data_IF_766116573628
#
_entry.id   IF_766116573628
#
_cell.length_a   1.000
_cell.length_b   1.000
_cell.length_c   1.000
_cell.angle_alpha   90.00
_cell.angle_beta   90.00
_cell.angle_gamma   90.00
#
_symmetry.space_group_name_H-M   'P 1'
#
loop_
_entity.id
_entity.type
_entity.pdbx_description
1 polymer ?
#
# COMPACT_ATOMS: atom_id res chain seq x y z
N UNK A 1 40.37 -42.20 -22.37
CA UNK A 1 39.68 -42.45 -20.38
C UNK A 1 38.17 -41.27 -20.37
N UNK A 2 37.56 -42.84 -19.79
CA UNK A 2 35.91 -42.10 -19.44
C UNK A 2 35.91 -42.93 -18.02
N UNK A 3 35.31 -42.59 -17.45
CA UNK A 3 34.53 -43.16 -16.03
C UNK A 3 32.93 -42.68 -16.29
N UNK A 4 32.20 -43.66 -16.70
CA UNK A 4 31.72 -44.69 -16.01
C UNK A 4 30.77 -44.31 -14.87
N UNK A 5 28.71 -44.57 -15.58
CA UNK A 5 27.90 -44.08 -14.39
C UNK A 5 27.85 -45.01 -13.33
N UNK A 6 27.49 -44.43 -12.37
CA UNK A 6 26.74 -45.47 -11.65
C UNK A 6 25.58 -45.01 -10.82
N UNK A 7 24.67 -46.33 -11.28
CA UNK A 7 23.16 -46.66 -11.38
C UNK A 7 22.98 -47.07 -9.38
N UNK A 8 22.27 -46.00 -8.79
CA UNK A 8 21.88 -46.72 -7.51
C UNK A 8 20.34 -46.82 -7.34
N UNK A 9 20.27 -48.37 -7.12
CA UNK A 9 18.69 -48.80 -6.64
C UNK A 9 19.02 -48.85 -5.19
N UNK A 10 18.01 -48.44 -5.19
CA UNK A 10 16.96 -48.48 -3.18
C UNK A 10 16.50 -50.11 -3.22
N UNK A 11 17.07 -50.11 -1.74
CA UNK A 11 16.76 -51.11 -1.08
C UNK A 11 14.74 -51.11 -0.50
N UNK A 12 14.61 -52.53 -0.50
CA UNK A 12 13.00 -52.38 0.03
C UNK A 12 12.53 -52.05 1.38
N UNK A 13 11.48 -51.80 1.30
CA UNK A 13 10.70 -51.65 2.67
C UNK A 13 10.35 -52.65 3.89
N UNK A 14 11.11 -52.18 4.86
CA UNK A 14 10.20 -52.69 6.12
C UNK A 14 9.02 -51.77 7.09
N UNK A 15 8.07 -52.38 7.22
CA UNK A 15 7.11 -52.27 7.65
C UNK A 15 7.21 -51.89 9.53
N UNK A 16 6.59 -50.33 10.16
CA UNK A 16 6.28 -50.46 11.18
C UNK A 16 5.07 -49.88 11.63
N UNK A 17 3.74 -50.63 11.84
CA UNK A 17 3.14 -50.59 11.76
C UNK A 17 2.02 -49.46 13.20
N UNK A 18 1.50 -48.75 13.17
CA UNK A 18 0.77 -47.41 13.37
C UNK A 18 -0.78 -47.75 13.41
N UNK A 19 -1.45 -48.63 14.00
CA UNK A 19 -3.11 -48.15 13.96
C UNK A 19 -3.47 -47.06 13.77
N UNK A 20 -4.58 -46.63 12.55
CA UNK A 20 -5.19 -45.76 12.08
C UNK A 20 -6.57 -45.85 13.13
N UNK A 21 -7.19 -45.31 13.72
CA UNK A 21 -8.37 -45.12 14.79
C UNK A 21 -9.62 -44.37 13.41
N UNK A 22 -10.53 -44.82 13.27
CA UNK A 22 -10.97 -43.91 12.16
C UNK A 22 -12.14 -43.26 12.71
N UNK A 23 -11.65 -41.98 11.70
CA UNK A 23 -12.29 -40.98 12.58
C UNK A 23 -13.99 -40.48 12.07
N UNK A 24 -14.72 -41.76 11.84
CA UNK A 24 -16.21 -41.45 11.29
C UNK A 24 -16.73 -42.69 12.74
N UNK A 25 -16.25 -42.36 13.93
CA UNK A 25 -17.28 -42.44 15.08
C UNK A 25 -18.76 -41.75 15.18
N UNK A 26 -19.59 -42.00 14.84
CA UNK A 26 -20.76 -41.20 14.80
C UNK A 26 -21.74 -41.36 16.63
N UNK A 27 -20.95 -41.45 17.05
CA UNK A 27 -20.66 -40.99 19.00
C UNK A 27 -19.94 -39.69 19.44
N UNK A 28 -18.93 -39.33 18.66
CA UNK A 28 -18.54 -38.10 18.70
C UNK A 28 -19.82 -36.98 17.87
N UNK A 29 -19.84 -37.24 16.86
CA UNK A 29 -21.28 -36.31 16.42
C UNK A 29 -22.15 -36.27 16.96
N UNK A 30 -23.06 -37.25 17.51
CA UNK A 30 -23.81 -36.91 18.60
C UNK A 30 -23.30 -36.53 20.26
N UNK A 31 -21.80 -36.97 20.47
CA UNK A 31 -21.65 -35.42 21.65
C UNK A 31 -21.69 -34.23 21.67
N UNK A 32 -21.09 -34.03 20.52
CA UNK A 32 -21.09 -32.44 19.83
C UNK A 32 -22.73 -31.75 19.69
N UNK A 33 -23.69 -32.84 18.84
CA UNK A 33 -24.91 -32.10 19.22
C UNK A 33 -25.92 -32.22 20.45
N UNK A 34 -25.20 -33.24 21.31
CA UNK A 34 -25.69 -32.66 22.45
C UNK A 34 -25.82 -31.60 23.26
N UNK A 35 -24.11 -31.24 23.24
CA UNK A 35 -23.54 -30.13 23.70
C UNK A 35 -23.73 -28.81 23.37
N UNK A 36 -24.40 -28.80 22.38
CA UNK A 36 -24.99 -27.51 21.21
C UNK A 36 -26.53 -27.26 21.65
N UNK A 37 -27.65 -28.32 22.10
CA UNK A 37 -28.82 -28.54 22.31
C UNK A 37 -28.70 -28.39 24.21
N UNK A 38 -27.80 -28.46 24.80
CA UNK A 38 -27.74 -28.16 26.34
C UNK A 38 -27.38 -26.62 26.22
N UNK A 39 -27.29 -25.92 25.63
CA UNK A 39 -27.01 -24.61 25.38
C UNK A 39 -28.25 -23.07 24.78
N UNK A 40 -29.74 -23.86 25.04
CA UNK A 40 -30.39 -22.80 24.71
C UNK A 40 -31.33 -22.28 26.56
N UNK A 41 -30.78 -21.16 26.66
CA UNK A 41 -31.69 -20.47 27.54
C UNK A 41 -33.17 -20.29 28.02
N UNK A 42 -33.77 -20.61 29.52
CA UNK A 42 -34.94 -20.44 29.20
C UNK A 42 -35.47 -18.92 29.49
N UNK A 43 -36.42 -18.46 28.73
CA UNK A 43 -37.04 -17.14 29.20
C UNK A 43 -36.92 -15.99 28.51
N UNK A 44 -38.24 -15.70 27.58
CA UNK A 44 -38.83 -14.26 26.91
C UNK A 44 -40.30 -14.26 27.21
N UNK A 45 -40.55 -14.01 27.86
CA UNK A 45 -42.25 -13.37 28.22
C UNK A 45 -42.40 -12.67 27.36
N UNK A 46 -44.15 -12.73 26.82
CA UNK A 46 -44.21 -11.75 25.56
C UNK A 46 -44.91 -10.12 26.76
N UNK A 47 -43.96 -9.40 25.97
CA UNK A 47 -44.58 -8.07 26.18
C UNK A 47 -45.07 -7.38 25.36
N UNK A 48 -46.15 -6.81 24.74
CA UNK A 48 -47.16 -6.22 23.63
C UNK A 48 -47.00 -4.21 23.77
N UNK A 49 -47.24 -4.14 22.36
CA UNK A 49 -46.18 -2.79 22.31
C UNK A 49 -47.24 -1.64 22.87
N UNK A 50 -46.73 -0.73 23.36
CA UNK A 50 -47.87 0.75 24.09
C UNK A 50 -47.72 2.02 23.11
N UNK A 51 -48.36 1.92 22.21
CA UNK A 51 -48.53 3.18 21.94
C UNK A 51 -47.33 4.41 21.83
N UNK A 52 -47.19 5.15 20.68
CA UNK A 52 -47.28 6.40 20.36
C UNK A 52 -47.78 7.93 20.99
N UNK A 53 -46.91 9.05 21.34
CA UNK A 53 -47.52 10.52 21.05
C UNK A 53 -46.75 11.05 20.50
N UNK A 54 -46.79 11.96 19.28
CA UNK A 54 -46.12 13.08 18.97
C UNK A 54 -45.84 14.55 19.77
N UNK A 55 -45.28 14.92 19.61
CA UNK A 55 -45.21 16.54 19.12
C UNK A 55 -45.04 17.38 20.30
N UNK A 56 -43.76 18.43 20.80
CA UNK A 56 -43.79 19.86 20.60
C UNK A 56 -42.70 20.50 20.68
N UNK A 57 -42.35 21.22 20.25
CA UNK A 57 -41.29 22.26 19.84
C UNK A 57 -40.45 23.32 20.83
N UNK A 58 -39.92 24.23 20.48
CA UNK A 58 -39.07 25.30 20.75
C UNK A 58 -38.04 26.00 21.91
N UNK A 59 -37.14 26.70 21.35
CA UNK A 59 -36.08 27.05 21.81
C UNK A 59 -35.00 27.16 22.54
N UNK A 60 -33.91 27.88 22.68
CA UNK A 60 -32.45 27.61 22.33
C UNK A 60 -32.33 28.95 24.08
N UNK A 61 -31.56 28.49 25.15
CA UNK A 61 -30.78 29.48 25.71
C UNK A 61 -29.02 29.49 25.62
N UNK A 62 -28.86 30.29 25.69
CA UNK A 62 -27.76 31.39 25.85
C UNK A 62 -26.47 30.94 26.95
N UNK A 63 -25.35 31.04 27.43
CA UNK A 63 -24.51 31.84 28.39
C UNK A 63 -24.63 31.73 29.41
N UNK A 64 -23.55 31.10 30.35
CA UNK A 64 -22.77 31.83 31.47
C UNK A 64 -21.21 31.69 31.37
N UNK A 65 -20.59 32.52 31.49
CA UNK A 65 -19.38 32.43 32.00
C UNK A 65 -19.21 32.45 33.49
N UNK A 66 -18.22 31.88 33.72
CA UNK A 66 -17.55 32.06 34.84
C UNK A 66 -15.83 31.76 34.87
N UNK A 67 -15.02 32.48 35.22
CA UNK A 67 -13.79 33.02 35.72
C UNK A 67 -13.03 33.07 36.97
N UNK A 68 -12.25 32.76 37.31
CA UNK A 68 -11.17 32.86 38.52
C UNK A 68 -11.11 31.70 39.48
N UNK A 69 -10.04 31.40 39.88
CA UNK A 69 -8.75 31.69 39.97
C UNK A 69 -8.20 30.97 41.07
N UNK A 70 -7.08 30.36 40.98
CA UNK A 70 -6.25 30.40 42.06
C UNK A 70 -5.33 28.83 41.82
N UNK A 71 -4.44 27.93 42.19
CA UNK A 71 -2.57 28.37 42.10
C UNK A 71 -1.98 27.71 42.15
N UNK A 72 -0.81 27.34 41.71
CA UNK A 72 0.82 27.50 41.99
C UNK A 72 0.80 25.83 42.22
N UNK A 73 1.64 24.78 41.89
CA UNK A 73 3.09 24.46 41.90
C UNK A 73 3.33 23.93 41.32
N UNK A 74 4.97 24.19 41.03
CA UNK A 74 6.53 23.84 39.90
C UNK A 74 6.58 22.86 39.40
N UNK A 75 7.21 22.23 38.55
CA UNK A 75 8.11 21.15 38.41
C UNK A 75 7.50 20.19 37.69
N UNK A 76 7.47 20.03 36.19
CA UNK A 76 7.83 19.09 35.47
C UNK A 76 7.74 19.78 33.82
N UNK A 77 9.04 19.89 33.16
CA UNK A 77 8.97 20.54 31.76
C UNK A 77 8.19 19.43 31.02
N UNK A 78 7.17 19.44 30.14
CA UNK A 78 6.60 18.32 29.54
C UNK A 78 7.70 17.99 28.37
N UNK A 79 8.02 16.85 27.31
CA UNK A 79 8.68 16.66 26.50
C UNK A 79 7.88 18.10 25.49
N UNK A 80 9.23 18.77 24.61
CA UNK A 80 8.86 19.21 24.06
C UNK A 80 8.31 18.49 22.49
N UNK A 81 6.49 18.72 22.60
CA UNK A 81 5.67 18.76 21.40
C UNK A 81 6.60 19.10 20.56
N UNK A 82 6.59 17.89 18.89
CA UNK A 82 7.09 18.49 17.69
C UNK A 82 6.08 19.43 17.06
N UNK A 83 6.41 20.57 16.81
CA UNK A 83 5.34 22.04 16.47
C UNK A 83 4.40 21.32 15.56
N UNK A 84 3.48 21.70 15.54
CA UNK A 84 2.63 21.56 14.06
C UNK A 84 3.16 22.04 12.90
N UNK A 85 3.94 20.97 12.43
CA UNK A 85 4.74 21.57 11.09
C UNK A 85 3.98 21.97 9.64
N UNK A 86 4.10 23.12 8.94
CA UNK A 86 3.09 23.60 7.87
C UNK A 86 3.35 22.46 6.76
N UNK A 87 2.19 22.68 5.94
CA UNK A 87 2.17 21.84 5.16
C UNK A 87 3.30 21.21 4.34
N UNK A 88 4.11 20.06 4.32
CA UNK A 88 5.28 19.62 3.51
C UNK A 88 4.86 18.92 2.34
N UNK A 89 4.58 19.95 1.50
CA UNK A 89 4.26 19.69 -0.03
C UNK A 89 5.38 19.69 -0.94
N UNK A 90 7.02 20.56 -0.43
CA UNK A 90 8.02 20.74 -0.75
C UNK A 90 8.44 20.61 0.26
N UNK A 91 10.17 20.16 -0.38
CA UNK A 91 11.59 19.77 0.74
C UNK A 91 12.72 19.80 -0.47
N UNK A 92 13.72 21.22 -0.35
CA UNK A 92 14.92 21.41 -0.19
C UNK A 92 15.76 20.39 0.28
N UNK A 93 16.76 19.37 -0.63
CA UNK A 93 16.94 18.63 -0.37
C UNK A 93 18.85 19.44 -0.40
N UNK A 94 19.55 19.19 0.46
CA UNK A 94 20.71 19.86 0.52
C UNK A 94 21.90 19.29 -0.45
N UNK A 95 22.51 19.79 -1.89
CA UNK A 95 23.06 19.18 -2.78
C UNK A 95 24.15 18.53 -2.21
N UNK A 96 24.32 17.65 -3.56
CA UNK A 96 25.73 16.58 -2.81
C UNK A 96 26.95 17.42 -3.35
N UNK A 97 27.88 17.19 -2.89
CA UNK A 97 29.38 17.89 -3.20
C UNK A 97 29.28 18.02 -4.71
N UNK A 98 29.63 19.14 -5.72
CA UNK A 98 29.52 19.64 -6.76
C UNK A 98 28.61 19.13 -7.76
N UNK A 99 27.25 18.82 -6.84
CA UNK A 99 25.87 19.41 -7.96
C UNK A 99 25.06 20.17 -7.59
N UNK A 100 23.98 19.94 -8.57
CA UNK A 100 22.87 20.77 -8.43
C UNK A 100 21.95 20.99 -7.21
N UNK A 101 21.28 21.96 -6.93
CA UNK A 101 20.18 22.21 -6.17
C UNK A 101 18.99 21.06 -6.50
N UNK A 102 19.09 20.55 -5.69
CA UNK A 102 17.38 18.87 -5.60
C UNK A 102 15.82 19.97 -4.78
N UNK A 103 15.12 19.91 -5.40
CA UNK A 103 14.01 20.50 -5.24
C UNK A 103 12.96 19.40 -5.50
N UNK A 104 12.26 19.08 -4.40
CA UNK A 104 11.97 17.76 -4.05
C UNK A 104 9.95 17.90 -4.14
N UNK A 105 9.24 17.70 -4.70
CA UNK A 105 7.53 17.78 -4.69
C UNK A 105 7.11 16.63 -4.36
N UNK A 106 5.94 16.73 -3.34
CA UNK A 106 4.91 15.50 -3.08
C UNK A 106 3.51 15.90 -3.70
N UNK A 107 3.34 15.72 -5.01
CA UNK A 107 2.22 15.30 -5.11
C UNK A 107 1.25 14.42 -4.89
N UNK A 108 -0.72 14.94 -4.64
CA UNK A 108 -1.63 13.88 -4.86
C UNK A 108 -1.81 13.77 -5.75
N UNK A 109 -1.88 11.92 -6.11
CA UNK A 109 -2.62 11.26 -6.95
C UNK A 109 -4.19 11.74 -7.76
N UNK A 110 -4.49 12.21 -8.69
CA UNK A 110 -5.71 13.03 -9.37
C UNK A 110 -5.65 14.45 -8.57
N UNK A 111 -5.35 14.77 -8.12
CA UNK A 111 -5.29 16.67 -7.88
C UNK A 111 -4.95 17.19 -8.75
N UNK A 112 -5.13 18.49 -9.43
CA UNK A 112 -5.11 19.49 -9.87
C UNK A 112 -4.15 20.27 -9.38
N UNK A 113 -3.29 19.94 -8.51
CA UNK A 113 -1.86 21.31 -8.15
C UNK A 113 -1.09 21.69 -9.33
N UNK A 114 -1.37 22.56 -10.09
CA UNK A 114 -0.64 23.02 -11.24
C UNK A 114 0.60 23.25 -10.53
N UNK A 115 0.96 23.79 -9.17
CA UNK A 115 2.25 24.35 -8.68
C UNK A 115 3.41 23.71 -9.05
N UNK A 116 3.74 22.53 -9.12
CA UNK A 116 5.29 21.71 -9.60
C UNK A 116 5.34 21.95 -10.80
N UNK A 117 4.36 22.25 -11.58
CA UNK A 117 4.55 21.75 -12.84
C UNK A 117 4.94 23.51 -13.67
N UNK A 118 4.21 24.54 -12.76
CA UNK A 118 4.72 25.69 -12.97
C UNK A 118 6.03 26.15 -12.33
N UNK A 119 6.49 25.57 -11.36
CA UNK A 119 7.78 25.48 -10.71
C UNK A 119 9.15 25.31 -11.92
N UNK A 120 8.40 24.09 -12.53
CA UNK A 120 9.56 23.82 -13.64
C UNK A 120 9.66 24.47 -15.12
N UNK A 121 8.52 24.48 -14.96
CA UNK A 121 8.21 26.10 -15.88
C UNK A 121 9.24 27.30 -15.60
N UNK A 122 9.12 27.71 -14.82
CA UNK A 122 9.71 28.83 -14.39
C UNK A 122 11.17 28.73 -13.95
N UNK A 123 11.37 27.99 -13.44
CA UNK A 123 12.97 27.80 -12.89
C UNK A 123 13.83 26.85 -13.84
N UNK A 124 13.40 26.29 -14.64
CA UNK A 124 13.84 25.50 -16.41
C UNK A 124 15.41 24.25 -15.45
N UNK A 125 14.54 23.85 -14.65
CA UNK A 125 15.56 22.53 -14.57
C UNK A 125 16.22 21.82 -15.52
N UNK A 126 17.58 21.31 -15.75
CA UNK A 126 17.95 20.34 -16.90
C UNK A 126 17.37 19.05 -16.53
N UNK A 127 16.88 18.40 -15.43
CA UNK A 127 16.78 17.07 -15.12
C UNK A 127 15.59 17.31 -14.21
N UNK A 128 14.42 16.61 -14.47
CA UNK A 128 13.46 15.98 -13.92
C UNK A 128 12.81 14.51 -13.70
N UNK A 129 13.13 14.15 -11.87
CA UNK A 129 12.79 12.85 -12.05
C UNK A 129 11.68 12.48 -11.05
N UNK A 130 11.12 11.70 -12.10
CA UNK A 130 9.60 11.30 -11.58
C UNK A 130 9.38 9.78 -10.71
N UNK A 131 8.77 9.57 -10.20
CA UNK A 131 8.22 8.20 -9.48
C UNK A 131 7.21 7.62 -10.79
N UNK A 132 6.41 7.95 -11.48
CA UNK A 132 5.42 7.39 -12.30
C UNK A 132 6.66 7.44 -13.89
N UNK A 133 6.29 6.22 -14.85
CA UNK A 133 6.99 6.00 -15.66
C UNK A 133 6.28 6.40 -16.58
N UNK A 134 6.49 7.78 -17.80
CA UNK A 134 5.57 8.02 -18.60
C UNK A 134 5.51 6.80 -19.87
N UNK A 135 6.30 5.88 -20.03
CA UNK A 135 6.06 5.06 -20.81
C UNK A 135 6.59 3.02 -20.15
N UNK A 136 6.42 2.32 -20.79
CA UNK A 136 6.86 0.98 -20.76
C UNK A 136 8.63 0.67 -20.71
N UNK A 137 8.99 1.52 -21.52
CA UNK A 137 10.43 1.73 -21.97
C UNK A 137 11.27 2.37 -20.79
N UNK A 138 10.66 3.93 -20.54
CA UNK A 138 10.95 4.45 -19.06
C UNK A 138 10.93 3.99 -18.34
N UNK A 139 9.87 2.82 -17.95
CA UNK A 139 10.07 2.36 -16.84
C UNK A 139 10.68 1.22 -16.53
N UNK A 140 11.53 0.93 -17.45
CA UNK A 140 11.82 -0.87 -17.94
C UNK A 140 13.00 -0.66 -16.41
N UNK A 141 13.89 -0.10 -16.51
CA UNK A 141 15.36 0.58 -15.61
C UNK A 141 15.28 1.74 -14.94
N UNK A 142 15.25 1.86 -13.47
CA UNK A 142 15.86 2.97 -13.07
C UNK A 142 16.95 3.54 -13.43
N UNK A 143 16.77 4.75 -13.57
CA UNK A 143 17.77 5.87 -14.17
C UNK A 143 17.47 6.22 -15.61
N UNK A 144 16.54 5.26 -16.07
CA UNK A 144 16.68 5.67 -17.73
C UNK A 144 15.73 7.21 -17.93
N UNK A 145 16.55 7.65 -18.77
CA UNK A 145 16.41 8.89 -19.42
C UNK A 145 15.28 9.19 -20.63
N UNK A 146 14.58 9.88 -20.39
CA UNK A 146 13.60 10.27 -21.69
C UNK A 146 13.63 11.34 -22.14
N UNK A 147 13.94 12.40 -23.42
CA UNK A 147 13.41 13.70 -23.65
C UNK A 147 12.66 14.00 -24.56
N UNK A 148 12.30 15.22 -24.80
CA UNK A 148 10.92 15.29 -25.52
C UNK A 148 11.23 14.61 -27.15
N UNK A 149 12.56 14.71 -27.74
CA UNK A 149 12.89 14.39 -28.95
C UNK A 149 12.50 12.97 -28.83
N UNK A 150 12.72 12.27 -28.09
CA UNK A 150 12.84 10.61 -27.81
C UNK A 150 10.94 10.69 -28.38
N UNK A 151 10.36 11.06 -27.83
CA UNK A 151 8.82 11.24 -27.78
C UNK A 151 8.22 11.42 -28.95
N UNK A 152 8.92 12.34 -29.49
CA UNK A 152 8.48 12.64 -30.78
C UNK A 152 8.54 11.98 -31.92
N UNK A 153 9.45 11.00 -31.55
CA UNK A 153 9.74 9.73 -32.67
C UNK A 153 9.23 8.40 -32.44
N UNK A 154 8.06 8.30 -31.33
CA UNK A 154 7.37 6.95 -31.58
C UNK A 154 6.21 7.39 -32.04
N UNK A 155 6.76 6.04 -33.21
CA UNK A 155 6.06 6.04 -33.96
C UNK A 155 4.10 6.24 -34.59
N UNK A 156 3.80 7.17 -35.38
CA UNK A 156 2.14 7.39 -35.87
C UNK A 156 1.35 5.78 -35.41
N UNK A 157 1.57 4.63 -35.66
CA UNK A 157 1.41 3.38 -35.43
C UNK A 157 1.03 3.06 -34.09
N UNK A 158 1.94 3.74 -32.69
CA UNK A 158 1.38 3.65 -31.32
C UNK A 158 -0.09 3.25 -31.50
N UNK A 159 -0.64 2.36 -30.74
CA UNK A 159 -2.02 1.80 -30.79
C UNK A 159 -3.20 3.18 -30.51
N UNK A 160 -4.04 3.52 -30.40
CA UNK A 160 -5.11 4.50 -29.56
C UNK A 160 -5.27 4.25 -27.84
N UNK A 161 -4.54 4.92 -27.27
CA UNK A 161 -4.75 4.93 -25.74
C UNK A 161 -3.87 3.75 -25.20
N UNK A 162 -2.54 4.11 -26.51
CA UNK A 162 -1.31 3.12 -25.60
C UNK A 162 -0.52 4.26 -24.87
N UNK A 163 0.59 3.73 -23.76
CA UNK A 163 1.62 4.97 -23.19
C UNK A 163 2.24 5.45 -24.20
N UNK A 164 3.11 5.51 -25.51
CA UNK A 164 3.41 5.44 -26.34
C UNK A 164 2.92 6.54 -26.96
N UNK A 165 1.36 6.46 -27.24
CA UNK A 165 1.25 7.73 -27.74
C UNK A 165 0.51 8.78 -26.73
N UNK A 166 -0.07 8.64 -25.67
CA UNK A 166 0.00 9.79 -24.56
C UNK A 166 1.58 10.34 -24.33
N UNK A 167 2.65 10.13 -24.37
CA UNK A 167 3.99 10.44 -24.60
C UNK A 167 3.97 11.18 -25.23
N UNK A 168 3.83 10.80 -27.15
CA UNK A 168 4.06 11.67 -27.53
C UNK A 168 3.26 12.54 -27.75
N UNK A 169 2.05 13.03 -27.43
CA UNK A 169 0.87 13.83 -26.86
C UNK A 169 1.16 14.77 -25.88
N UNK A 170 2.20 14.65 -24.76
CA UNK A 170 2.29 15.50 -24.36
C UNK A 170 3.95 15.71 -24.71
N UNK A 171 4.72 15.34 -25.24
CA UNK A 171 5.75 15.95 -25.78
C UNK A 171 5.32 16.99 -26.82
N UNK A 172 4.20 16.85 -27.33
CA UNK A 172 3.51 18.21 -28.81
C UNK A 172 3.24 19.05 -27.45
N UNK A 173 2.45 18.84 -26.79
CA UNK A 173 2.36 19.93 -25.83
C UNK A 173 3.43 20.67 -25.45
N UNK A 174 4.13 20.28 -24.98
CA UNK A 174 5.61 21.08 -24.65
C UNK A 174 5.73 21.68 -25.41
N UNK A 175 6.01 21.07 -27.06
CA UNK A 175 6.37 21.89 -28.01
C UNK A 175 5.93 23.10 -28.71
N UNK A 176 4.43 23.08 -27.98
CA UNK A 176 3.24 23.98 -28.28
C UNK A 176 3.53 25.06 -27.69
N UNK A 177 3.95 24.87 -25.78
CA UNK A 177 4.39 25.84 -25.48
C UNK A 177 5.38 26.12 -24.78
N UNK A 178 6.60 25.60 -25.49
CA UNK A 178 7.74 26.07 -25.47
C UNK A 178 8.12 27.44 -27.06
N UNK A 179 7.12 26.87 -27.94
CA UNK A 179 7.34 28.83 -28.71
C UNK A 179 6.16 29.41 -28.44
N UNK A 180 5.78 29.48 -27.21
CA UNK A 180 4.73 30.63 -26.72
C UNK A 180 5.75 31.50 -26.15
N UNK A 181 5.50 33.05 -26.34
CA UNK A 181 6.04 33.88 -25.15
C UNK A 181 5.39 33.51 -23.75
N UNK A 182 4.46 33.36 -23.79
CA UNK A 182 3.96 33.45 -22.35
C UNK A 182 3.23 32.08 -22.01
N UNK A 183 3.68 31.44 -21.80
CA UNK A 183 3.46 29.80 -21.57
C UNK A 183 2.44 29.76 -20.46
N UNK A 184 2.78 30.43 -19.67
CA UNK A 184 1.70 30.00 -18.07
C UNK A 184 0.47 30.82 -18.45
N UNK A 185 0.21 31.65 -18.71
CA UNK A 185 -0.63 32.81 -19.47
C UNK A 185 -1.65 32.09 -20.19
N UNK A 186 -0.74 30.85 -21.41
CA UNK A 186 -1.83 30.80 -22.37
C UNK A 186 -3.10 30.03 -22.64
N UNK A 187 -4.10 30.04 -23.30
CA UNK A 187 -5.33 29.71 -23.17
C UNK A 187 -4.77 27.74 -23.21
N UNK A 188 -3.81 27.00 -24.02
CA UNK A 188 -3.34 26.16 -23.94
C UNK A 188 -3.10 25.60 -22.32
N UNK A 189 -2.12 26.33 -21.60
CA UNK A 189 -1.82 26.05 -20.44
C UNK A 189 -3.40 26.04 -19.26
N UNK A 190 -4.18 26.36 -19.12
CA UNK A 190 -5.66 26.86 -18.87
C UNK A 190 -6.22 25.74 -19.48
N UNK A 191 -6.55 25.15 -20.96
CA UNK A 191 -7.17 23.66 -20.65
C UNK A 191 -6.20 22.66 -20.23
N UNK A 192 -5.18 22.71 -20.35
CA UNK A 192 -4.18 21.13 -19.56
C UNK A 192 -4.34 21.18 -18.19
N UNK A 193 -3.93 22.44 -17.75
CA UNK A 193 -4.29 22.46 -16.23
C UNK A 193 -5.61 22.37 -14.76
N UNK A 194 -6.95 23.41 -15.78
CA UNK A 194 -8.01 23.90 -15.43
C UNK A 194 -8.97 23.66 -15.98
N UNK A 195 -9.05 23.15 -17.34
CA UNK A 195 -10.13 22.94 -18.25
C UNK A 195 -10.63 21.57 -18.21
N UNK A 196 -11.79 21.52 -19.29
CA UNK A 196 -12.71 19.99 -18.58
C UNK A 196 -12.00 18.39 -19.48
N UNK A 197 -10.54 18.84 -19.69
CA UNK A 197 -9.57 17.97 -19.96
C UNK A 197 -8.37 17.87 -19.27
N UNK A 198 -8.13 19.12 -18.29
CA UNK A 198 -7.51 18.91 -17.28
C UNK A 198 -6.38 17.54 -17.35
N UNK A 199 -5.29 17.31 -17.23
CA UNK A 199 -4.47 16.96 -16.98
C UNK A 199 -3.82 16.39 -15.45
N UNK A 200 -3.81 15.63 -14.82
CA UNK A 200 -3.44 15.08 -13.37
C UNK A 200 -1.77 15.72 -13.75
N UNK A 201 -1.47 15.83 -12.27
CA UNK A 201 -0.33 16.46 -11.69
C UNK A 201 0.48 15.75 -11.99
N UNK A 202 0.41 14.83 -12.24
CA UNK A 202 2.06 13.66 -12.80
C UNK A 202 1.93 14.28 -14.55
N UNK A 203 1.02 14.63 -15.22
CA UNK A 203 1.02 14.32 -16.81
C UNK A 203 1.38 15.94 -17.04
N UNK A 204 0.60 16.62 -16.12
CA UNK A 204 1.66 18.25 -16.66
C UNK A 204 2.92 18.34 -16.26
N UNK A 205 3.52 17.80 -14.92
CA UNK A 205 4.70 17.62 -14.89
C UNK A 205 5.63 17.24 -16.19
N UNK A 206 4.89 15.95 -16.88
CA UNK A 206 5.89 15.73 -18.30
C UNK A 206 5.82 16.95 -18.96
N UNK A 207 4.54 17.23 -19.78
CA UNK A 207 4.48 18.31 -20.51
C UNK A 207 5.63 19.65 -20.24
N UNK A 208 5.60 20.20 -18.71
CA UNK A 208 6.31 21.51 -18.21
C UNK A 208 7.84 20.89 -18.36
N UNK A 209 8.42 19.26 -18.47
CA UNK A 209 9.74 19.34 -18.27
C UNK A 209 10.19 19.36 -19.92
N UNK A 210 8.88 18.83 -21.03
CA UNK A 210 9.10 19.17 -22.35
C UNK A 210 9.14 20.54 -23.17
N UNK A 211 8.10 21.38 -22.42
CA UNK A 211 7.91 22.74 -22.87
C UNK A 211 9.48 22.96 -22.55
N UNK A 212 10.40 23.32 -21.32
CA UNK A 212 11.04 23.86 -20.64
C UNK A 212 12.65 23.19 -21.17
N UNK A 213 12.24 22.13 -21.89
CA UNK A 213 13.49 21.45 -22.87
C UNK A 213 14.86 20.22 -21.79
N UNK A 214 13.51 20.18 -20.09
CA UNK A 214 14.16 19.10 -19.54
C UNK A 214 14.29 18.00 -20.02
N UNK A 215 14.81 16.62 -19.98
CA UNK A 215 14.62 15.00 -19.59
C UNK A 215 14.22 14.70 -18.77
N UNK A 216 12.80 13.69 -18.97
CA UNK A 216 12.65 13.31 -17.62
C UNK A 216 13.53 11.95 -17.18
N UNK A 217 13.60 11.59 -15.87
CA UNK A 217 14.38 10.46 -15.39
C UNK A 217 13.52 9.73 -14.67
N UNK A 218 13.52 8.46 -14.85
CA UNK A 218 12.63 7.45 -14.19
C UNK A 218 13.61 7.17 -12.83
N UNK A 219 12.60 7.96 -11.69
CA UNK A 219 13.80 7.61 -10.61
C UNK A 219 13.47 6.28 -9.44
N UNK A 220 12.51 5.77 -10.07
CA UNK A 220 11.65 4.40 -9.02
C UNK A 220 12.42 3.04 -9.53
N UNK A 221 11.84 2.65 -8.49
CA UNK A 221 12.55 1.07 -8.96
C UNK A 221 11.29 0.78 -10.00
N UNK A 222 11.71 -0.01 -10.95
CA UNK A 222 10.91 -1.22 -11.65
C UNK A 222 10.01 -1.90 -11.12
N UNK A 223 8.48 -1.71 -11.27
CA UNK A 223 7.60 -2.25 -10.85
C UNK A 223 7.25 -3.99 -10.36
N UNK A 224 8.10 -4.55 -11.46
CA UNK A 224 8.57 -6.74 -11.27
C UNK A 224 9.38 -6.78 -10.06
N UNK A 225 10.50 -5.54 -9.74
CA UNK A 225 11.14 -5.62 -8.99
C UNK A 225 10.72 -5.44 -7.39
N UNK A 226 10.15 -4.43 -7.21
CA UNK A 226 9.00 -3.92 -6.41
C UNK A 226 7.84 -4.63 -5.79
N UNK A 227 7.55 -5.64 -6.54
CA UNK A 227 6.36 -6.64 -6.15
C UNK A 227 7.42 -7.71 -5.98
N UNK A 228 7.94 -8.58 -6.78
CA UNK A 228 8.53 -8.96 -6.58
C UNK A 228 9.07 -9.29 -4.80
N UNK A 229 9.65 -8.23 -4.90
CA UNK A 229 10.30 -7.98 -3.34
C UNK A 229 9.40 -7.91 -1.98
N UNK A 230 8.41 -7.25 -2.49
CA UNK A 230 6.42 -7.28 -1.66
C UNK A 230 6.09 -8.91 -1.40
N UNK A 231 6.38 -9.47 -2.25
CA UNK A 231 6.16 -11.13 -2.40
C UNK A 231 7.16 -12.36 -1.61
N UNK A 232 8.70 -11.74 -2.05
CA UNK A 232 9.70 -12.79 -1.61
C UNK A 232 10.31 -12.51 -0.26
N UNK A 233 10.64 -10.70 0.42
CA UNK A 233 11.49 -10.22 1.16
C UNK A 233 10.72 -10.49 2.51
N UNK A 234 9.30 -10.04 3.09
CA UNK A 234 8.67 -10.69 3.98
C UNK A 234 8.50 -11.92 4.39
N UNK A 235 8.37 -12.42 5.89
CA UNK A 235 7.50 -13.45 6.11
C UNK A 235 6.70 -13.89 5.76
N UNK A 236 5.87 -14.90 6.04
CA UNK A 236 4.50 -15.02 6.32
C UNK A 236 3.64 -14.17 7.30
N UNK A 237 4.32 -14.46 8.24
CA UNK A 237 3.90 -13.58 9.55
C UNK A 237 4.15 -11.93 9.64
N UNK A 238 4.67 -11.61 8.90
CA UNK A 238 4.74 -9.94 8.25
C UNK A 238 4.18 -9.47 7.46
N UNK A 239 3.76 -10.65 6.78
CA UNK A 239 2.48 -10.09 5.55
C UNK A 239 1.20 -10.36 6.63
N UNK A 240 0.92 -11.08 7.21
CA UNK A 240 -0.53 -10.90 8.39
C UNK A 240 -0.53 -10.10 9.10
N UNK A 241 0.88 -9.53 9.91
CA UNK A 241 1.34 -8.42 10.68
C UNK A 241 0.68 -7.18 9.67
N UNK A 242 1.17 -7.06 8.82
CA UNK A 242 0.92 -6.24 7.70
C UNK A 242 -0.68 -5.78 7.60
N UNK A 243 -1.21 -7.16 6.90
CA UNK A 243 -2.70 -6.85 7.00
C UNK A 243 -3.37 -6.57 8.33
N UNK A 244 -2.93 -7.30 9.17
CA UNK A 244 -3.65 -6.75 10.51
C UNK A 244 -3.54 -5.18 10.80
N UNK A 245 -2.20 -4.55 10.60
CA UNK A 245 -1.95 -3.44 10.72
C UNK A 245 -2.87 -2.44 10.01
N UNK A 246 -2.86 -2.77 8.48
CA UNK A 246 -3.57 -2.41 7.99
C UNK A 246 -5.21 -2.12 7.85
N UNK A 247 -5.53 -3.54 8.52
CA UNK A 247 -7.36 -3.59 8.57
C UNK A 247 -7.47 -2.73 10.01
N UNK A 248 -6.85 -2.78 10.88
CA UNK A 248 -6.77 -2.24 12.18
C UNK A 248 -6.59 -0.32 12.06
N UNK A 249 -5.54 0.13 11.08
CA UNK A 249 -5.92 1.72 10.53
C UNK A 249 -7.24 2.07 10.09
N UNK A 250 -7.29 1.29 9.11
CA UNK A 250 -9.01 1.16 8.30
C UNK A 250 -10.16 1.68 9.05
N UNK A 251 -9.97 1.03 10.55
CA UNK A 251 -11.15 0.44 11.13
C UNK A 251 -11.11 1.89 11.76
N UNK A 252 -9.99 2.29 12.23
CA UNK A 252 -9.60 3.38 13.06
C UNK A 252 -10.17 4.64 12.66
N UNK A 253 -9.35 4.92 11.20
CA UNK A 253 -10.04 6.26 10.27
C UNK A 253 -11.22 6.09 10.19
N UNK A 254 -12.10 4.72 10.12
CA UNK A 254 -13.74 4.63 10.35
C UNK A 254 -14.63 5.39 11.38
N UNK A 255 -14.04 5.21 12.52
CA UNK A 255 -14.32 5.35 13.31
C UNK A 255 -14.16 6.54 14.29
N UNK A 256 -13.05 7.59 13.70
CA UNK A 256 -12.42 9.01 14.10
C UNK A 256 -13.18 9.76 13.13
N UNK A 257 -14.09 9.72 11.94
CA UNK A 257 -14.34 10.73 11.31
C UNK A 257 -13.41 11.23 10.47
N UNK A 258 -12.05 11.57 10.99
CA UNK A 258 -10.98 12.45 10.30
C UNK A 258 -10.02 11.20 9.94
N UNK A 259 -9.54 11.13 8.75
CA UNK A 259 -7.86 10.71 8.61
C UNK A 259 -7.07 10.64 9.32
N UNK A 260 -6.70 9.79 10.67
CA UNK A 260 -5.73 9.91 11.82
C UNK A 260 -4.43 9.51 10.72
N UNK A 261 -3.71 11.09 10.89
CA UNK A 261 -1.98 11.04 10.19
C UNK A 261 -1.87 9.22 10.64
N UNK A 262 -1.56 9.13 10.28
CA UNK A 262 -0.72 7.37 10.34
C UNK A 262 0.64 7.90 11.01
N UNK A 263 0.72 7.51 12.76
CA UNK A 263 1.92 7.92 13.38
C UNK A 263 2.52 6.78 12.79
N UNK A 264 4.08 6.83 12.49
CA UNK A 264 4.70 6.08 12.44
C UNK A 264 4.70 5.33 13.62
N UNK A 265 3.79 3.96 13.36
CA UNK A 265 3.81 2.75 13.86
C UNK A 265 4.87 1.84 13.00
N UNK A 266 5.47 1.00 13.87
CA UNK A 266 6.38 0.02 13.19
C UNK A 266 6.34 -0.12 11.71
N UNK A 267 7.49 0.38 10.88
CA UNK A 267 7.43 -0.26 9.69
C UNK A 267 6.79 -1.05 8.94
N UNK A 268 5.71 -1.56 9.00
CA UNK A 268 5.88 -3.63 8.31
C UNK A 268 6.59 -3.69 7.05
N UNK A 269 7.42 -4.99 7.22
CA UNK A 269 8.19 -4.96 5.87
C UNK A 269 7.31 -5.00 4.51
N UNK A 270 6.51 -5.24 4.48
CA UNK A 270 5.44 -4.48 3.23
C UNK A 270 5.38 -2.96 2.98
N UNK A 271 5.80 -2.05 4.35
CA UNK A 271 5.51 -0.92 4.11
C UNK A 271 7.36 -0.60 3.90
N UNK A 272 7.95 -1.19 4.58
CA UNK A 272 9.38 -1.12 4.03
C UNK A 272 10.13 -0.95 2.58
N UNK A 273 9.07 -1.78 2.09
CA UNK A 273 9.48 -2.28 0.36
C UNK A 273 8.74 -1.24 -0.28
N UNK A 274 7.52 -0.85 0.08
CA UNK A 274 6.57 0.21 -0.59
C UNK A 274 6.86 1.66 -0.75
N UNK A 275 7.63 1.97 0.40
CA UNK A 275 8.08 3.29 0.97
C UNK A 275 9.55 3.44 1.02
N UNK A 276 10.00 3.16 2.28
CA UNK A 276 11.44 2.93 2.31
C UNK A 276 12.25 2.42 1.42
N UNK A 277 12.20 1.39 1.18
CA UNK A 277 13.12 1.21 -0.04
C UNK A 277 12.97 1.69 -1.58
N UNK A 278 11.88 2.14 -1.74
CA UNK A 278 11.54 2.95 -3.05
C UNK A 278 12.14 4.45 -2.96
N UNK A 279 12.11 5.15 -1.77
CA UNK A 279 12.37 6.47 -1.26
C UNK A 279 14.15 6.38 -1.32
N UNK A 280 14.55 5.16 -1.09
CA UNK A 280 16.39 5.11 -1.17
C UNK A 280 16.72 4.92 -2.39
N UNK A 281 15.94 4.45 -3.35
CA UNK A 281 16.18 4.44 -4.77
C UNK A 281 15.58 5.62 -5.62
N UNK A 282 14.63 6.16 -5.27
CA UNK A 282 14.63 7.44 -5.75
C UNK A 282 15.39 8.25 -5.62
N UNK A 283 15.97 8.54 -4.63
CA UNK A 283 17.23 9.42 -3.76
C UNK A 283 18.35 8.91 -4.67
N UNK A 284 18.87 7.68 -4.89
CA UNK A 284 19.51 7.40 -5.64
C UNK A 284 19.47 7.93 -7.45
N UNK A 285 18.88 8.01 -7.86
CA UNK A 285 18.30 9.14 -8.84
C UNK A 285 18.66 10.38 -8.82
N UNK A 286 17.79 10.97 -8.00
CA UNK A 286 17.81 12.60 -7.75
C UNK A 286 19.71 12.89 -7.39
N UNK A 287 19.85 11.90 -6.76
CA UNK A 287 21.48 11.97 -6.57
C UNK A 287 22.50 12.66 -7.72
N UNK A 288 22.39 10.82 -8.67
CA UNK A 288 23.08 10.95 -9.75
C UNK A 288 22.97 12.27 -10.86
N UNK A 289 21.06 12.25 -11.04
CA UNK A 289 20.90 13.40 -12.09
C UNK A 289 21.14 14.74 -11.27
N UNK A 290 21.35 14.87 -9.51
CA UNK A 290 22.35 16.09 -9.29
C UNK A 290 23.66 16.26 -9.56
N UNK A 291 24.45 15.12 -9.60
CA UNK A 291 25.72 15.14 -10.11
C UNK A 291 25.75 15.55 -11.47
N UNK A 292 25.22 15.26 -12.45
CA UNK A 292 25.02 15.18 -13.74
C UNK A 292 24.81 16.88 -14.10
N UNK A 293 23.67 17.70 -13.79
CA UNK A 293 23.72 18.93 -13.73
C UNK A 293 24.90 19.60 -13.05
N UNK A 294 25.70 19.10 -12.34
CA UNK A 294 26.61 19.71 -11.86
C UNK A 294 26.38 21.05 -10.66
N UNK A 295 27.53 21.85 -10.44
CA UNK A 295 26.97 22.80 -9.89
C UNK A 295 26.24 24.40 -10.10
N UNK A 296 25.36 24.57 -9.57
CA UNK A 296 24.33 25.86 -10.02
C UNK A 296 23.76 25.34 -11.34
N UNK A 297 23.28 23.86 -11.21
CA UNK A 297 22.40 24.19 -12.08
C UNK A 297 21.64 23.43 -11.14
N UNK A 298 19.91 22.66 -11.59
CA UNK A 298 18.66 22.29 -10.96
C UNK A 298 18.02 21.37 -11.27
N UNK A 299 17.76 20.20 -10.23
CA UNK A 299 16.86 18.92 -10.26
C UNK A 299 15.53 19.32 -9.65
N UNK A 300 14.51 18.91 -10.39
CA UNK A 300 13.30 18.52 -9.58
C UNK A 300 12.79 17.05 -9.31
N UNK A 301 13.01 16.55 -8.29
CA UNK A 301 12.01 15.37 -7.70
C UNK A 301 10.59 15.38 -7.82
N UNK A 302 10.01 14.68 -8.42
CA UNK A 302 8.51 14.51 -8.58
C UNK A 302 7.71 13.29 -7.86
N UNK A 303 7.67 13.05 -6.81
CA UNK A 303 6.99 11.64 -5.62
C UNK A 303 5.38 12.35 -5.08
N UNK A 304 4.63 10.67 -5.06
CA UNK A 304 3.55 10.93 -3.77
C UNK A 304 4.02 11.68 -2.70
N UNK A 305 2.81 12.22 -2.46
CA UNK A 305 3.66 13.11 -1.07
C UNK A 305 3.72 12.37 0.29
N UNK A 306 3.04 10.87 0.47
CA UNK A 306 3.36 10.27 1.36
C UNK A 306 5.04 9.70 1.28
N UNK A 307 5.91 10.07 0.33
CA UNK A 307 7.03 9.93 0.56
C UNK A 307 8.08 10.69 0.71
N UNK A 308 7.37 12.31 0.97
CA UNK A 308 8.45 13.21 1.34
C UNK A 308 9.01 13.23 2.59
N UNK A 309 8.38 12.92 3.93
CA UNK A 309 8.99 13.08 5.20
C UNK A 309 10.02 11.91 5.75
N UNK A 310 9.73 10.53 4.85
CA UNK A 310 10.73 9.34 4.67
C UNK A 310 11.54 9.68 3.71
N UNK A 311 11.62 10.30 2.69
CA UNK A 311 13.14 10.89 1.53
C UNK A 311 13.76 11.75 2.54
N UNK A 312 12.81 12.98 3.18
CA UNK A 312 13.65 13.83 3.53
C UNK A 312 14.88 13.35 4.58
N UNK A 313 14.59 12.94 5.66
CA UNK A 313 15.50 12.02 6.76
C UNK A 313 15.88 10.91 6.23
N UNK A 314 16.06 10.14 5.15
CA UNK A 314 16.67 9.27 4.11
C UNK A 314 17.57 9.75 3.66
N UNK A 315 17.67 11.21 3.24
CA UNK A 315 19.16 11.89 2.62
C UNK A 315 19.62 12.35 3.62
N UNK A 316 18.96 13.65 4.87
CA UNK A 316 19.98 14.10 6.12
C UNK A 316 20.91 12.93 6.92
N UNK A 317 20.37 11.51 6.77
CA UNK A 317 20.91 10.66 7.53
C UNK A 317 21.96 9.74 6.52
N UNK A 318 22.07 10.34 5.19
CA UNK A 318 22.38 9.39 4.27
C UNK A 318 22.49 7.59 4.00
N UNK A 319 21.04 7.27 4.69
CA UNK A 319 21.07 6.08 4.95
C UNK A 319 20.76 5.21 3.62
N UNK A 320 20.20 6.35 2.63
CA UNK A 320 20.07 5.48 1.56
C UNK A 320 20.89 4.60 0.82
N UNK A 321 22.50 5.50 0.64
CA UNK A 321 23.38 4.99 0.08
C UNK A 321 23.67 3.73 0.41
N UNK A 322 23.07 3.17 1.61
CA UNK A 322 23.85 1.59 2.53
C UNK A 322 22.66 0.83 1.63
N UNK A 323 21.38 1.17 2.04
CA UNK A 323 20.31 0.62 1.33
C UNK A 323 20.44 0.02 -0.15
N UNK A 324 20.73 1.05 -1.07
CA UNK A 324 20.28 0.72 -2.43
C UNK A 324 22.30 0.37 -2.72
N UNK A 325 23.15 0.26 -2.15
CA UNK A 325 24.40 -0.55 -2.35
C UNK A 325 24.04 -1.89 -1.56
N UNK A 326 22.83 -2.64 -1.30
CA UNK A 326 22.39 -3.73 -0.78
C UNK A 326 21.76 -4.61 -1.87
N UNK A 327 21.58 -3.55 -3.18
CA UNK A 327 21.13 -4.72 -3.64
C UNK A 327 19.63 -4.36 -4.24
N UNK A 328 18.82 -3.03 -3.59
CA UNK A 328 17.83 -3.00 -4.11
C UNK A 328 16.83 -2.73 -5.34
N UNK A 329 18.07 -2.48 -6.28
CA UNK A 329 17.67 -3.14 -8.03
C UNK A 329 17.39 -4.58 -8.05
N UNK A 330 17.27 -5.49 -7.58
CA UNK A 330 17.80 -6.51 -7.90
C UNK A 330 16.76 -6.99 -7.52
N UNK A 331 15.73 -7.84 -9.00
CA UNK A 331 14.60 -8.88 -8.35
C UNK A 331 15.07 -9.82 -7.18
N UNK A 332 14.35 -10.35 -6.07
CA UNK A 332 14.11 -11.38 -5.41
C UNK A 332 13.98 -12.69 -6.75
N UNK A 333 14.52 -13.72 -6.82
CA UNK A 333 14.09 -15.03 -7.20
C UNK A 333 12.78 -16.25 -6.60
N UNK A 334 13.18 -15.99 -5.43
CA UNK A 334 12.24 -16.65 -4.86
C UNK A 334 12.20 -16.33 -2.93
N UNK A 335 11.44 -17.39 -2.16
CA UNK A 335 11.21 -17.12 -0.81
C UNK A 335 12.55 -16.92 -0.44
N UNK A 336 13.18 -16.45 1.27
CA UNK A 336 14.38 -16.44 1.69
C UNK A 336 14.70 -17.57 2.13
N UNK A 337 13.94 -18.89 2.52
CA UNK A 337 13.96 -20.06 2.95
C UNK A 337 12.68 -20.70 1.74
N UNK A 338 13.26 -21.93 2.26
CA UNK A 338 11.95 -22.75 1.10
C UNK A 338 11.03 -22.97 1.93
N UNK A 339 9.46 -22.81 0.77
CA UNK A 339 8.70 -23.15 1.34
C UNK A 339 7.70 -24.22 0.39
N UNK A 340 6.93 -24.93 1.66
CA UNK A 340 5.87 -25.74 0.79
C UNK A 340 4.80 -24.75 -0.33
N UNK A 341 4.19 -25.72 -1.19
CA UNK A 341 2.93 -25.32 -2.16
C UNK A 341 2.07 -24.47 -1.62
N UNK A 342 1.60 -25.13 -0.04
CA UNK A 342 0.45 -24.57 0.62
C UNK A 342 0.89 -23.41 1.56
N UNK A 343 2.55 -22.81 1.31
CA UNK A 343 2.98 -21.45 2.16
C UNK A 343 2.75 -20.97 1.27
N UNK A 344 3.26 -20.78 -0.04
CA UNK A 344 3.35 -19.98 -1.41
C UNK A 344 2.42 -19.75 -1.48
N UNK A 345 0.67 -20.87 -1.30
CA UNK A 345 -0.35 -20.21 -1.79
C UNK A 345 -0.84 -19.10 -0.59
N UNK A 346 -0.94 -19.51 0.57
CA UNK A 346 -0.61 -18.50 1.51
C UNK A 346 0.03 -17.28 1.41
N UNK A 347 0.96 -17.15 1.44
CA UNK A 347 1.90 -15.79 1.17
C UNK A 347 1.00 -15.09 -0.11
N UNK A 348 0.92 -15.75 -0.74
CA UNK A 348 0.05 -15.01 -1.74
C UNK A 348 -1.30 -14.10 -1.36
N UNK A 349 -1.99 -15.32 -0.89
CA UNK A 349 -3.11 -14.64 -0.50
C UNK A 349 -3.04 -13.50 0.34
N UNK A 350 -1.92 -13.42 1.27
CA UNK A 350 -1.69 -12.86 2.28
C UNK A 350 -1.43 -10.89 1.78
N UNK A 351 -0.63 -10.93 0.48
CA UNK A 351 0.26 -10.30 -0.08
C UNK A 351 -1.18 -9.59 -0.95
N UNK A 352 -2.11 -10.04 -1.92
CA UNK A 352 -2.88 -9.95 -2.52
C UNK A 352 -3.84 -8.75 -1.68
N UNK A 353 -4.20 -9.99 0.03
CA UNK A 353 -5.22 -8.80 1.20
C UNK A 353 -4.07 -7.66 1.79
N UNK A 354 -3.29 -7.58 1.80
CA UNK A 354 -2.40 -6.01 1.95
C UNK A 354 -2.72 -5.26 1.24
N UNK A 355 -2.23 -5.21 -0.38
CA UNK A 355 -2.62 -4.73 -1.49
C UNK A 355 -4.08 -4.57 -1.58
N UNK A 356 -4.62 -5.23 -1.30
CA UNK A 356 -6.83 -5.04 -1.14
C UNK A 356 -6.98 -3.66 -0.37
N UNK A 357 -6.30 -3.69 0.95
CA UNK A 357 -6.65 -2.91 2.33
C UNK A 357 -5.36 -1.36 1.92
N UNK A 358 -4.46 -1.70 1.22
CA UNK A 358 -3.71 -0.33 1.12
C UNK A 358 -3.77 0.09 -0.21
N UNK A 359 -4.03 -0.08 -1.01
CA UNK A 359 -3.83 0.26 -2.41
C UNK A 359 -5.24 -0.07 -3.69
N UNK A 360 -5.15 0.93 -4.58
CA UNK A 360 -6.26 1.18 -5.53
C UNK A 360 -6.16 0.08 -6.35
N UNK A 361 -7.38 -0.17 -6.80
CA UNK A 361 -7.72 -0.96 -7.91
C UNK A 361 -6.87 -1.57 -8.77
N UNK A 362 -6.16 -0.77 -9.49
CA UNK A 362 -5.13 -0.31 -10.41
C UNK A 362 -4.25 -1.09 -10.33
N UNK A 363 -3.73 -0.65 -8.55
CA UNK A 363 -2.17 -1.11 -8.56
C UNK A 363 -3.06 -2.53 -7.82
N UNK A 364 -3.96 -3.04 -7.11
CA UNK A 364 -4.22 -4.61 -7.53
C UNK A 364 -4.28 -5.38 -8.66
N UNK A 365 -4.40 -4.74 -9.80
CA UNK A 365 -4.23 -5.08 -11.28
C UNK A 365 -3.18 -5.54 -11.84
N UNK A 366 -2.10 -4.36 -11.43
CA UNK A 366 -1.35 -4.44 -11.85
C UNK A 366 -0.11 -5.36 -11.30
N UNK A 367 -0.12 -5.48 -9.61
CA UNK A 367 0.11 -6.72 -8.97
C UNK A 367 0.17 -8.45 -9.31
N UNK A 368 -1.11 -8.11 -10.21
CA UNK A 368 -1.65 -9.62 -10.59
C UNK A 368 -1.15 -10.04 -11.96
N UNK A 369 -0.56 -8.58 -12.89
CA UNK A 369 -0.41 -9.22 -14.56
C UNK A 369 1.10 -9.21 -14.06
N UNK A 370 2.13 -8.49 -13.17
CA UNK A 370 3.63 -8.10 -13.14
C UNK A 370 4.06 -9.87 -12.32
N UNK A 371 3.25 -9.97 -11.30
CA UNK A 371 3.71 -11.43 -10.33
C UNK A 371 3.15 -12.09 -11.23
N UNK A 372 1.89 -12.69 -11.78
CA UNK A 372 1.61 -13.63 -13.00
C UNK A 372 0.53 -14.88 -11.89
N UNK A 373 0.27 -15.84 -12.66
CA UNK A 373 -0.63 -16.72 -11.86
C UNK A 373 -0.49 -17.40 -10.89
N UNK A 374 -0.82 -18.36 -10.02
CA UNK A 374 -0.50 -18.65 -8.68
C UNK A 374 -0.22 -20.07 -9.81
N UNK A 375 0.72 -20.81 -8.77
CA UNK A 375 1.47 -22.08 -9.64
C UNK A 375 0.42 -22.78 -8.66
N UNK A 376 -0.36 -24.44 -10.34
CA UNK A 376 -1.44 -25.07 -9.70
C UNK A 376 -1.12 -25.84 -8.59
N UNK A 377 -0.06 -26.20 -7.98
CA UNK A 377 -0.05 -26.72 -6.30
C UNK A 377 -0.49 -26.00 -5.10
N UNK A 378 -0.83 -24.61 -5.65
CA UNK A 378 -0.50 -23.93 -4.65
C UNK A 378 -2.10 -23.61 -4.78
N UNK A 379 -2.33 -23.28 -5.39
CA UNK A 379 -3.81 -22.95 -5.61
C UNK A 379 -4.86 -23.25 -4.72
N UNK A 380 -5.17 -24.15 -3.81
CA UNK A 380 -6.67 -24.58 -3.20
C UNK A 380 -5.80 -24.21 -1.58
N UNK A 381 -4.79 -23.90 -0.99
CA UNK A 381 -4.34 -22.96 -0.17
C UNK A 381 -4.57 -21.23 -0.45
N UNK A 382 -3.99 -20.92 -1.86
CA UNK A 382 -4.16 -19.94 -1.76
C UNK A 382 -5.58 -19.33 -2.00
N UNK A 383 -6.73 -20.20 -2.60
CA UNK A 383 -7.78 -19.98 -2.86
C UNK A 383 -8.32 -19.98 -1.30
N UNK A 384 -8.43 -20.54 -0.11
CA UNK A 384 -9.00 -20.52 0.93
C UNK A 384 -8.48 -19.41 1.76
N UNK A 385 -6.86 -18.98 1.33
CA UNK A 385 -6.57 -18.17 2.53
C UNK A 385 -7.09 -17.20 1.84
N UNK A 386 -7.63 -16.79 0.79
CA UNK A 386 -7.87 -15.54 -0.18
C UNK A 386 -9.53 -15.12 0.35
N UNK A 387 -9.96 -16.26 0.34
CA UNK A 387 -11.57 -16.28 0.63
C UNK A 387 -11.27 -16.14 1.99
N UNK A 388 -10.75 -16.47 3.00
CA UNK A 388 -10.93 -16.41 4.45
C UNK A 388 -10.40 -14.89 4.82
N UNK A 389 -8.86 -14.26 4.38
CA UNK A 389 -8.49 -13.17 4.50
C UNK A 389 -10.00 -11.85 3.61
N UNK A 390 -10.86 -12.23 2.83
CA UNK A 390 -11.19 -11.59 1.78
C UNK A 390 -12.84 -11.23 2.77
N UNK A 391 -13.14 -12.48 3.92
CA UNK A 391 -14.06 -11.79 4.75
C UNK A 391 -14.28 -10.36 5.59
N UNK A 392 -15.19 -10.33 6.21
CA UNK A 392 -15.41 -9.30 7.17
C UNK A 392 -14.94 -10.08 8.89
N UNK A 393 -15.19 -11.17 9.15
CA UNK A 393 -14.68 -11.95 10.52
C UNK A 393 -13.51 -11.92 10.35
N UNK A 394 -12.39 -12.41 9.28
CA UNK A 394 -10.89 -12.10 9.36
C UNK A 394 -10.61 -10.42 9.87
N UNK A 395 -11.11 -9.03 9.31
CA UNK A 395 -10.94 -8.16 9.18
C UNK A 395 -11.07 -7.80 10.84
N UNK A 396 -12.25 -8.11 11.53
CA UNK A 396 -12.48 -8.13 12.62
C UNK A 396 -11.77 -8.81 13.32
N UNK A 397 -11.27 -10.28 13.33
CA UNK A 397 -10.49 -11.08 13.77
C UNK A 397 -8.77 -10.44 14.21
N UNK A 398 -8.26 -9.68 13.28
CA UNK A 398 -7.55 -8.89 13.62
C UNK A 398 -6.96 -7.76 14.81
N UNK A 399 -8.03 -7.22 14.94
CA UNK A 399 -8.44 -5.95 15.79
C UNK A 399 -8.34 -6.65 17.35
N UNK A 400 -7.45 -5.57 17.95
CA UNK A 400 -7.45 -5.96 19.68
C UNK A 400 -8.57 -5.41 20.50
N UNK A 401 -8.77 -5.66 21.56
CA UNK A 401 -9.90 -6.24 22.24
C UNK A 401 -10.68 -5.12 22.66
N UNK A 402 -9.93 -3.86 22.53
CA UNK A 402 -10.34 -2.52 23.00
C UNK A 402 -10.92 -2.08 21.08
N UNK A 403 -10.40 -2.17 20.30
CA UNK A 403 -11.28 -1.94 18.66
C UNK A 403 -11.79 -2.49 18.67
N UNK A 404 -11.69 -3.72 18.65
CA UNK A 404 -13.15 -4.38 18.73
C UNK A 404 -14.25 -4.52 19.59
N UNK A 405 -14.10 -3.63 20.82
CA UNK A 405 -15.46 -3.31 21.69
C UNK A 405 -15.57 -2.07 21.14
N UNK A 406 -15.41 -1.23 20.61
CA UNK A 406 -15.51 0.00 20.03
C UNK A 406 -15.99 0.02 18.50
N UNK A 407 -15.83 -0.95 17.40
CA UNK A 407 -16.11 -1.66 16.16
C UNK A 407 -17.58 -2.10 16.31
N UNK A 408 -17.77 -3.12 17.25
CA UNK A 408 -18.76 -4.12 17.29
C UNK A 408 -19.54 -3.60 18.77
N UNK A 409 -19.93 -2.30 18.64
CA UNK A 409 -21.09 -1.81 19.68
C UNK A 409 -22.37 -2.71 19.05
N UNK A 410 -23.56 -3.33 20.60
CA UNK A 410 -25.04 -3.49 20.56
C UNK A 410 -25.05 -5.13 19.95
N UNK A 411 -23.97 -5.46 20.25
CA UNK A 411 -23.83 -7.25 19.73
C UNK A 411 -24.12 -7.93 21.26
N UNK A 412 -24.87 -9.27 21.52
CA UNK A 412 -25.13 -9.35 22.42
C UNK A 412 -24.17 -10.18 22.79
N UNK A 413 -22.70 -10.19 22.21
CA UNK A 413 -21.93 -11.41 22.27
C UNK A 413 -20.62 -10.98 22.35
N UNK A 414 -19.63 -11.31 23.02
CA UNK A 414 -18.05 -11.02 23.24
C UNK A 414 -17.42 -11.73 21.69
N UNK A 415 -17.69 -10.68 20.76
CA UNK A 415 -17.01 -10.88 19.52
C UNK A 415 -15.39 -11.28 19.90
N UNK A 416 -14.76 -10.99 20.98
CA UNK A 416 -13.47 -11.47 21.29
C UNK A 416 -13.48 -12.97 21.05
N UNK A 417 -14.15 -13.83 21.87
CA UNK A 417 -14.32 -15.10 21.82
C UNK A 417 -14.90 -15.83 20.93
N UNK A 418 -15.92 -15.33 20.27
CA UNK A 418 -16.68 -15.72 18.64
C UNK A 418 -15.46 -15.54 17.35
N UNK A 419 -14.66 -14.29 17.56
CA UNK A 419 -13.51 -14.84 16.48
C UNK A 419 -12.37 -15.50 16.86
N UNK A 420 -12.69 -16.00 18.07
CA UNK A 420 -11.57 -17.01 18.15
C UNK A 420 -10.58 -18.18 17.56
N UNK A 421 -11.68 -18.98 16.74
CA UNK A 421 -11.33 -20.10 15.67
C UNK A 421 -10.69 -18.82 14.56
N UNK A 422 -11.11 -17.71 14.21
CA UNK A 422 -10.55 -17.35 12.92
C UNK A 422 -8.82 -16.81 13.36
N UNK A 423 -8.87 -15.85 14.37
CA UNK A 423 -7.60 -15.76 15.20
C UNK A 423 -6.36 -16.78 15.14
N UNK A 424 -7.37 -17.96 15.45
CA UNK A 424 -6.09 -19.27 15.38
C UNK A 424 -5.52 -19.40 14.48
N UNK A 425 -6.24 -19.22 13.56
CA UNK A 425 -5.80 -19.60 12.05
C UNK A 425 -4.67 -18.50 11.32
N UNK A 426 -4.59 -17.46 12.20
CA UNK A 426 -3.71 -16.67 11.78
C UNK A 426 -1.85 -16.79 11.97
N UNK A 427 -1.34 -16.81 10.66
CA UNK A 427 0.42 -16.84 11.11
C UNK A 427 1.06 -16.35 12.23
N UNK A 428 0.77 -15.08 12.55
CA UNK A 428 1.06 -13.96 13.63
C UNK A 428 1.16 -15.09 15.11
N UNK A 429 -0.36 -15.94 15.20
CA UNK A 429 -0.54 -16.73 16.00
C UNK A 429 -0.17 -18.02 16.12
N UNK A 430 0.59 -18.51 15.40
CA UNK A 430 1.23 -19.72 15.30
C UNK A 430 0.14 -20.42 13.77
N UNK A 431 -0.74 -20.11 13.50
CA UNK A 431 -1.62 -20.84 12.48
C UNK A 431 -1.14 -21.11 11.05
N UNK A 432 -1.36 -21.74 10.02
CA UNK A 432 -1.36 -22.12 9.64
C UNK A 432 -2.08 -21.00 8.31
N UNK A 433 -2.77 -20.24 8.32
CA UNK A 433 -3.29 -19.29 7.36
C UNK A 433 -4.51 -18.91 7.24
N UNK A 434 -4.96 -20.55 6.84
CA UNK A 434 -6.40 -20.65 6.57
C UNK A 434 -6.93 -22.24 7.58
N UNK A 435 -7.49 -23.17 7.54
CA UNK A 435 -8.43 -23.83 7.64
C UNK A 435 -9.75 -24.45 7.18
N UNK A 436 -9.33 -25.54 6.64
CA UNK A 436 -10.63 -25.83 5.13
C UNK A 436 -11.85 -25.77 6.04
N UNK A 437 -11.97 -26.48 7.17
CA UNK A 437 -13.31 -26.71 8.14
C UNK A 437 -13.91 -25.11 8.54
N UNK A 438 -13.30 -23.99 9.13
CA UNK A 438 -13.62 -23.13 9.08
C UNK A 438 -14.20 -22.06 8.08
N UNK A 439 -13.36 -22.37 7.03
CA UNK A 439 -13.73 -21.59 5.61
C UNK A 439 -15.32 -22.26 4.78
N UNK A 440 -15.04 -23.32 5.27
CA UNK A 440 -16.61 -24.11 4.98
C UNK A 440 -17.95 -23.88 5.97
N UNK A 441 -17.36 -23.84 7.26
CA UNK A 441 -19.11 -22.91 7.87
C UNK A 441 -18.33 -21.72 7.94
N UNK A 442 -17.53 -20.80 7.39
CA UNK A 442 -18.03 -19.45 7.38
C UNK A 442 -19.07 -19.20 5.92
N UNK A 443 -18.68 -20.09 4.83
CA UNK A 443 -19.75 -20.39 4.07
C UNK A 443 -21.02 -20.63 4.30
N UNK A 444 -21.21 -21.73 4.97
CA UNK A 444 -22.64 -21.77 5.62
C UNK A 444 -23.51 -21.02 6.40
N UNK A 445 -22.78 -20.40 7.14
CA UNK A 445 -23.42 -19.13 8.24
C UNK A 445 -23.88 -18.00 7.17
N UNK A 446 -23.24 -17.88 5.60
CA UNK A 446 -23.91 -16.91 5.32
C UNK A 446 -25.09 -16.86 4.55
N UNK A 447 -25.84 -18.32 4.95
CA UNK A 447 -27.06 -18.88 4.59
C UNK A 447 -28.58 -19.20 5.57
N UNK A 448 -27.64 -18.31 6.89
CA UNK A 448 -28.68 -18.49 8.27
C UNK A 448 -29.16 -17.52 8.38
N UNK A 449 -29.58 -15.99 7.70
CA UNK A 449 -30.48 -15.00 7.96
C UNK A 449 -31.62 -15.52 7.47
N UNK A 450 -32.23 -16.50 8.25
CA UNK A 450 -33.91 -16.50 8.23
C UNK A 450 -34.55 -16.14 9.33
N UNK A 451 -35.11 -14.96 9.36
CA UNK A 451 -36.13 -14.54 10.01
C UNK A 451 -36.21 -14.54 11.19
#
# INVERSE_FOLDING_TARGET
MHPAAAVWRAPPAAAAGVQSLPLNSPALAAQLRARLAARRFPGQASAEPAAVPQALAVTPRHRSRRRHSGGTTLAALPPLLPSLEEPEEYVRLEAPEGGAEIHLFGVIHGGNESEVAEFIMRERPELVVVETALNTAHGSAHGNVICRQDCLTFAHAAAPGSHEQRARLFAQYGVQLADMAHPLGSHLWHDLSQGSHALYNEQLVYVAAFAVGACLVFGDRPKQITYSRMLWMPSIVDLDEAYGTMSSANYADLASQAPQRRAAASTSATESALLGERDAVMLSALHTAAMQSGPGGRVVGVVGASHLPGMRALWQRGGWRTMVAGGLLESPKGPRTPETPEEMGVRRALLDGVIRLSCRIDVQQDVRRVLGPVPPESHEAYSLAHELYGTTRMLLAVLDRRQLAEVCVGWNCDMWDVLAPVRAVRPVNGGPGYDRELVLDLRTLNFELSD
#
